data_IF_853434589274
#
_entry.id   IF_853434589274
#
_cell.length_a   1.000
_cell.length_b   1.000
_cell.length_c   1.000
_cell.angle_alpha   90.00
_cell.angle_beta   90.00
_cell.angle_gamma   90.00
#
_symmetry.space_group_name_H-M   'P 1'
#
loop_
_entity.id
_entity.type
_entity.pdbx_description
1 polymer ?
#
# COMPACT_ATOMS: atom_id res chain seq x y z
N UNK A 1 10.79 0.60 -5.86
CA UNK A 1 9.78 0.11 -6.57
C UNK A 1 8.94 1.26 -6.86
N UNK A 2 8.50 1.29 -8.58
CA UNK A 2 7.45 2.54 -8.70
C UNK A 2 6.54 1.86 -8.68
N UNK A 3 5.53 3.18 -8.74
CA UNK A 3 4.37 2.88 -8.83
C UNK A 3 3.78 2.37 -10.33
N UNK A 4 3.54 1.19 -10.56
CA UNK A 4 3.03 0.46 -11.80
C UNK A 4 1.34 -0.03 -11.19
N UNK A 5 0.69 0.61 -10.63
CA UNK A 5 -0.48 0.19 -10.64
C UNK A 5 -1.43 0.29 -11.79
N UNK A 6 -2.22 -0.79 -12.23
CA UNK A 6 -2.61 -0.64 -13.38
C UNK A 6 -4.13 0.28 -12.92
N UNK A 7 -4.46 1.13 -14.23
CA UNK A 7 -5.56 2.27 -14.43
C UNK A 7 -6.83 1.30 -13.94
N UNK A 8 -7.69 1.57 -13.75
CA UNK A 8 -9.30 1.10 -13.30
C UNK A 8 -9.73 0.73 -14.69
N UNK A 9 -10.71 0.01 -15.18
CA UNK A 9 -11.18 -0.18 -16.04
C UNK A 9 -12.54 0.97 -16.24
N UNK A 10 -12.78 1.20 -17.60
CA UNK A 10 -13.75 2.43 -18.10
C UNK A 10 -14.86 1.42 -17.74
N UNK A 11 -15.91 1.96 -16.79
CA UNK A 11 -17.33 1.74 -16.28
C UNK A 11 -17.72 2.01 -17.62
N UNK A 12 -18.82 1.32 -18.50
CA UNK A 12 -19.64 1.26 -19.61
C UNK A 12 -20.66 2.26 -19.31
N UNK A 13 -21.09 3.48 -19.59
CA UNK A 13 -22.05 4.22 -19.62
C UNK A 13 -22.99 3.79 -19.88
N UNK A 14 -23.88 3.24 -19.02
CA UNK A 14 -25.55 2.60 -19.11
C UNK A 14 -26.37 3.80 -19.37
N UNK A 15 -26.91 3.87 -21.24
CA UNK A 15 -27.94 5.13 -21.08
C UNK A 15 -29.30 4.43 -20.02
N UNK A 16 -30.24 5.68 -19.31
CA UNK A 16 -31.09 5.10 -19.31
C UNK A 16 -32.51 4.99 -19.94
N UNK A 17 -33.38 4.09 -19.68
CA UNK A 17 -34.48 3.76 -20.64
C UNK A 17 -35.24 4.99 -21.27
N UNK A 18 -35.08 4.91 -22.16
CA UNK A 18 -35.98 6.70 -22.59
C UNK A 18 -37.80 6.16 -23.03
N UNK A 19 -38.78 5.79 -22.07
CA UNK A 19 -39.87 5.50 -22.12
C UNK A 19 -40.75 6.25 -22.63
N UNK A 20 -40.57 7.92 -22.47
CA UNK A 20 -41.65 8.51 -22.58
C UNK A 20 -42.03 8.64 -24.28
N UNK A 21 -41.18 8.82 -24.83
CA UNK A 21 -41.58 8.54 -26.03
C UNK A 21 -42.21 7.21 -27.02
N UNK A 22 -41.42 6.33 -26.50
CA UNK A 22 -42.48 4.84 -26.67
C UNK A 22 -43.83 5.00 -26.12
N UNK A 23 -44.39 4.91 -25.25
CA UNK A 23 -45.37 5.53 -24.49
C UNK A 23 -46.25 6.19 -25.48
N UNK A 24 -46.20 7.04 -26.23
CA UNK A 24 -46.76 8.17 -26.79
C UNK A 24 -46.79 7.39 -28.16
N UNK A 25 -45.93 6.87 -28.97
CA UNK A 25 -45.79 6.16 -30.26
C UNK A 25 -47.00 5.43 -29.95
N UNK A 26 -46.80 4.27 -28.94
CA UNK A 26 -48.01 2.98 -28.91
C UNK A 26 -49.30 3.71 -28.62
N UNK A 27 -49.57 4.48 -28.17
CA UNK A 27 -50.87 5.19 -28.05
C UNK A 27 -51.51 6.03 -29.54
N UNK A 28 -50.81 6.56 -29.75
CA UNK A 28 -50.82 7.48 -31.42
C UNK A 28 -50.89 6.03 -31.91
N UNK A 29 -50.35 5.01 -32.16
CA UNK A 29 -50.60 4.04 -33.15
C UNK A 29 -51.91 3.43 -33.03
N UNK A 30 -52.08 3.06 -31.36
CA UNK A 30 -53.47 2.50 -31.08
C UNK A 30 -54.49 3.35 -31.64
N UNK A 31 -54.77 4.70 -31.29
CA UNK A 31 -55.73 5.48 -31.56
C UNK A 31 -56.18 5.74 -33.30
N UNK A 32 -54.76 5.28 -34.03
CA UNK A 32 -55.08 5.55 -35.52
C UNK A 32 -55.55 4.26 -35.88
N UNK A 33 -55.81 3.06 -35.37
CA UNK A 33 -55.99 1.54 -35.86
C UNK A 33 -57.51 2.09 -35.43
N UNK A 34 -57.71 2.32 -34.18
CA UNK A 34 -59.21 2.32 -34.03
C UNK A 34 -60.09 3.28 -34.45
N UNK A 35 -59.44 4.41 -35.02
CA UNK A 35 -60.27 5.50 -35.52
C UNK A 35 -60.52 5.02 -36.99
N UNK A 36 -59.60 4.52 -37.76
CA UNK A 36 -59.66 3.77 -39.56
C UNK A 36 -60.11 2.49 -39.23
N UNK A 37 -60.26 1.71 -38.08
CA UNK A 37 -61.33 0.32 -37.72
C UNK A 37 -62.71 0.70 -37.73
N UNK A 38 -63.00 1.76 -36.64
CA UNK A 38 -64.23 1.93 -36.19
C UNK A 38 -65.10 3.18 -37.53
N UNK A 39 -64.09 3.86 -37.81
CA UNK A 39 -64.87 4.77 -39.09
C UNK A 39 -64.95 4.23 -40.12
N UNK A 40 -64.32 3.52 -41.21
CA UNK A 40 -64.14 2.11 -41.60
C UNK A 40 -65.94 1.29 -41.24
N UNK A 41 -66.04 0.89 -40.18
CA UNK A 41 -67.56 0.07 -39.73
C UNK A 41 -68.51 0.98 -39.98
N UNK A 42 -68.41 2.24 -39.50
CA UNK A 42 -69.57 3.33 -39.59
C UNK A 42 -70.07 3.60 -40.78
N UNK A 43 -68.77 2.99 -41.46
CA UNK A 43 -69.24 3.44 -43.14
C UNK A 43 -69.74 2.45 -44.15
N UNK A 44 -68.66 1.31 -43.92
CA UNK A 44 -69.46 0.38 -44.75
C UNK A 44 -70.44 -1.04 -44.32
N UNK A 45 -70.37 -0.37 -42.71
CA UNK A 45 -71.28 -1.43 -41.77
C UNK A 45 -70.68 -2.90 -41.69
N UNK A 46 -69.64 -3.31 -42.42
CA UNK A 46 -69.10 -4.63 -42.32
C UNK A 46 -68.78 -4.59 -40.93
N UNK A 47 -69.46 -5.99 -40.82
CA UNK A 47 -68.26 -6.96 -39.79
C UNK A 47 -66.91 -7.39 -39.37
N UNK A 48 -66.46 -7.52 -40.72
CA UNK A 48 -65.13 -8.12 -40.49
C UNK A 48 -64.49 -7.15 -40.46
N UNK A 49 -64.60 -5.57 -40.71
CA UNK A 49 -63.93 -4.81 -40.65
C UNK A 49 -63.26 -4.56 -38.88
N UNK A 50 -64.64 -4.69 -37.63
CA UNK A 50 -64.44 -4.88 -36.52
C UNK A 50 -63.15 -6.40 -36.31
N UNK A 51 -63.38 -6.78 -36.64
CA UNK A 51 -62.45 -8.06 -36.26
C UNK A 51 -60.74 -8.01 -36.83
N UNK A 52 -60.86 -7.51 -37.66
CA UNK A 52 -59.28 -6.88 -38.27
C UNK A 52 -58.93 -5.85 -37.63
N UNK A 53 -59.53 -4.94 -37.23
CA UNK A 53 -59.20 -4.12 -35.85
C UNK A 53 -58.79 -4.51 -34.57
N UNK A 54 -58.96 -5.32 -34.33
CA UNK A 54 -58.96 -5.96 -32.78
C UNK A 54 -57.37 -6.75 -33.43
N UNK A 55 -57.46 -8.08 -34.33
CA UNK A 55 -56.41 -8.02 -34.67
C UNK A 55 -55.09 -7.04 -34.99
N UNK A 56 -55.71 -6.16 -35.63
CA UNK A 56 -54.30 -5.66 -35.66
C UNK A 56 -53.75 -4.50 -34.42
N UNK A 57 -54.83 -4.57 -33.55
CA UNK A 57 -54.13 -3.92 -32.18
C UNK A 57 -53.79 -4.81 -31.26
N UNK A 58 -54.19 -6.30 -31.46
CA UNK A 58 -53.34 -7.55 -30.70
C UNK A 58 -51.79 -7.53 -31.49
N UNK A 59 -51.60 -7.37 -33.13
CA UNK A 59 -50.79 -7.46 -33.15
C UNK A 59 -50.03 -6.33 -32.58
N UNK A 60 -50.26 -5.01 -32.59
CA UNK A 60 -49.50 -3.78 -32.37
C UNK A 60 -48.77 -3.86 -30.88
N UNK A 61 -49.84 -4.26 -30.09
CA UNK A 61 -49.42 -4.94 -28.66
C UNK A 61 -48.74 -6.07 -28.70
N UNK A 62 -48.17 -7.63 -29.46
CA UNK A 62 -47.27 -8.12 -29.58
C UNK A 62 -46.14 -7.76 -30.04
N UNK A 63 -46.40 -6.79 -31.13
CA UNK A 63 -44.95 -5.82 -31.39
C UNK A 63 -44.14 -5.06 -30.49
N UNK A 64 -44.88 -4.36 -29.93
CA UNK A 64 -44.49 -3.48 -28.15
C UNK A 64 -43.85 -3.92 -27.50
N UNK A 65 -44.61 -5.32 -26.74
CA UNK A 65 -44.27 -6.05 -26.01
C UNK A 65 -42.73 -6.94 -26.46
N UNK A 66 -42.36 -7.19 -27.76
CA UNK A 66 -40.86 -7.89 -28.20
C UNK A 66 -40.37 -7.28 -28.43
N UNK A 67 -40.80 -5.79 -29.11
CA UNK A 67 -39.01 -4.45 -28.44
C UNK A 67 -38.75 -4.14 -27.17
N UNK A 68 -40.36 -3.69 -26.17
CA UNK A 68 -39.84 -3.57 -24.82
C UNK A 68 -39.09 -4.28 -24.13
N UNK A 69 -39.09 -5.99 -24.25
CA UNK A 69 -38.48 -7.28 -24.11
C UNK A 69 -36.89 -7.24 -24.35
N UNK A 70 -36.82 -6.58 -25.63
CA UNK A 70 -35.68 -6.98 -26.08
C UNK A 70 -34.76 -5.37 -25.16
N UNK A 71 -35.19 -4.54 -25.69
CA UNK A 71 -34.31 -3.04 -24.67
C UNK A 71 -34.38 -3.06 -23.51
N UNK A 72 -35.56 -3.97 -22.12
CA UNK A 72 -35.39 -3.99 -20.53
C UNK A 72 -34.22 -5.82 -20.82
N UNK A 73 -34.13 -6.69 -22.01
CA UNK A 73 -33.18 -7.31 -21.99
C UNK A 73 -31.50 -6.73 -22.13
N UNK A 74 -31.43 -5.90 -23.01
CA UNK A 74 -30.16 -5.58 -24.14
C UNK A 74 -30.08 -4.22 -22.62
N UNK A 75 -30.94 -3.59 -21.68
CA UNK A 75 -30.49 -3.31 -20.89
C UNK A 75 -30.06 -3.65 -19.78
N UNK A 76 -30.79 -4.91 -19.34
CA UNK A 76 -30.36 -5.98 -17.99
C UNK A 76 -28.81 -6.03 -17.98
N UNK A 77 -28.37 -6.63 -19.42
CA UNK A 77 -27.08 -7.05 -19.86
C UNK A 77 -26.23 -5.88 -19.77
N UNK A 78 -26.11 -4.45 -20.28
CA UNK A 78 -25.20 -3.36 -20.02
C UNK A 78 -25.46 -3.61 -18.68
N UNK A 79 -26.30 -3.29 -17.86
CA UNK A 79 -26.45 -2.89 -16.38
C UNK A 79 -25.73 -3.95 -15.33
N UNK A 80 -25.43 -5.03 -15.29
CA UNK A 80 -25.01 -6.26 -15.36
C UNK A 80 -23.23 -6.00 -15.26
N UNK A 81 -23.24 -5.80 -17.11
CA UNK A 81 -21.54 -6.08 -17.57
C UNK A 81 -21.19 -4.87 -17.00
N UNK A 82 -21.78 -3.10 -16.42
CA UNK A 82 -20.78 -2.28 -15.29
C UNK A 82 -20.84 -2.51 -14.11
N UNK A 83 -22.14 -3.45 -13.22
CA UNK A 83 -21.89 -3.65 -12.13
C UNK A 83 -21.04 -4.74 -12.22
N UNK A 84 -20.43 -5.87 -12.88
CA UNK A 84 -19.31 -6.35 -12.76
C UNK A 84 -18.16 -5.56 -12.91
N UNK A 85 -17.70 -4.42 -14.19
CA UNK A 85 -16.26 -4.13 -13.99
C UNK A 85 -16.35 -3.31 -12.75
N UNK A 86 -17.25 -2.53 -12.50
CA UNK A 86 -17.15 -1.77 -11.13
C UNK A 86 -17.05 -2.65 -9.59
N UNK A 87 -17.47 -4.11 -9.65
CA UNK A 87 -17.19 -4.94 -8.43
C UNK A 87 -15.56 -4.89 -8.93
N UNK A 88 -15.21 -5.37 -10.25
CA UNK A 88 -13.92 -6.01 -10.59
C UNK A 88 -12.46 -4.80 -10.06
N UNK A 89 -13.03 -3.34 -10.09
CA UNK A 89 -12.37 -2.36 -9.76
C UNK A 89 -12.86 -1.78 -8.51
N UNK A 90 -12.99 -2.35 -8.23
CA UNK A 90 -13.62 -2.10 -6.31
C UNK A 90 -12.41 -3.18 -5.96
N UNK A 91 -12.61 -4.44 -6.21
CA UNK A 91 -11.32 -5.73 -5.63
C UNK A 91 -10.60 -5.50 -6.07
N UNK A 92 -10.12 -5.01 -7.17
CA UNK A 92 -8.43 -4.46 -7.38
C UNK A 92 -7.76 -3.63 -6.66
N UNK A 93 -8.85 -2.70 -6.78
CA UNK A 93 -8.65 -1.11 -5.23
C UNK A 93 -8.21 -1.74 -3.90
N UNK A 94 -8.84 -2.45 -3.55
CA UNK A 94 -8.74 -3.12 -2.40
C UNK A 94 -7.23 -4.32 -2.66
N UNK A 95 -7.11 -5.00 -3.26
CA UNK A 95 -6.13 -5.86 -3.34
C UNK A 95 -4.52 -4.79 -3.15
N UNK A 96 -4.75 -3.71 -4.32
CA UNK A 96 -3.57 -2.58 -4.28
C UNK A 96 -3.46 -1.74 -3.22
N UNK A 97 -4.65 -1.61 -2.51
CA UNK A 97 -4.84 -1.04 -1.19
C UNK A 97 -3.80 -2.11 0.37
N UNK A 98 -4.35 -2.73 0.38
CA UNK A 98 -3.32 -4.13 1.13
C UNK A 98 -2.07 -4.15 0.68
N UNK A 99 -2.10 -4.56 -0.62
CA UNK A 99 -0.21 -4.30 -1.24
C UNK A 99 0.36 -3.00 -0.53
N UNK A 100 -0.19 -1.94 -0.72
CA UNK A 100 0.58 -0.93 -0.44
C UNK A 100 0.63 -0.60 1.20
N UNK A 101 -0.09 -1.06 2.10
CA UNK A 101 -0.46 -1.04 3.45
C UNK A 101 0.81 -2.00 3.80
N UNK A 102 0.84 -3.36 2.96
CA UNK A 102 1.68 -4.10 3.89
C UNK A 102 3.17 -3.19 4.88
N UNK A 103 3.49 -4.13 5.65
CA UNK A 103 4.17 -3.26 6.35
C UNK A 103 5.38 -4.68 7.20
N UNK A 104 6.51 -4.22 7.67
CA UNK A 104 7.41 -5.04 8.54
C UNK A 104 7.67 -4.60 9.50
N UNK A 105 6.98 -5.35 11.03
CA UNK A 105 6.80 -4.91 12.60
C UNK A 105 8.19 -4.73 13.14
N UNK A 106 8.63 -3.85 13.71
CA UNK A 106 9.76 -3.24 14.32
C UNK A 106 9.49 -3.70 15.99
N UNK A 107 9.96 -4.96 16.34
CA UNK A 107 9.37 -4.77 17.95
C UNK A 107 10.81 -4.33 18.71
N UNK A 108 11.48 -4.19 18.51
CA UNK A 108 12.76 -2.63 19.29
C UNK A 108 13.69 -2.16 18.10
N UNK A 109 14.37 -1.27 18.53
CA UNK A 109 15.39 -0.60 17.62
C UNK A 109 16.46 0.41 18.91
N UNK A 110 17.52 0.27 18.67
CA UNK A 110 18.33 1.32 19.55
C UNK A 110 19.38 2.00 18.90
N UNK A 111 20.17 3.00 18.92
CA UNK A 111 20.78 3.51 18.15
C UNK A 111 21.76 4.16 19.03
N UNK A 112 23.37 3.81 18.79
CA UNK A 112 24.29 4.36 19.28
C UNK A 112 25.09 5.83 19.00
N UNK A 113 24.96 6.66 19.21
CA UNK A 113 25.82 8.08 19.01
C UNK A 113 27.36 8.37 19.74
N UNK A 114 27.56 8.36 19.35
CA UNK A 114 29.28 8.53 19.76
C UNK A 114 28.93 9.80 21.05
N UNK A 115 29.06 9.77 22.30
CA UNK A 115 28.92 10.42 23.83
C UNK A 115 29.67 11.78 23.62
N UNK A 116 29.03 12.57 22.65
CA UNK A 116 29.60 14.11 22.73
C UNK A 116 31.13 14.37 21.88
N UNK A 117 30.49 15.19 21.26
CA UNK A 117 31.77 15.60 20.37
C UNK A 117 32.63 16.63 21.27
N UNK A 118 34.12 16.37 21.10
CA UNK A 118 34.65 17.05 22.25
C UNK A 118 34.81 19.18 22.13
N UNK A 119 33.86 19.52 22.90
CA UNK A 119 33.66 20.63 22.70
C UNK A 119 35.08 21.43 22.41
N UNK A 120 34.75 22.64 21.75
CA UNK A 120 36.14 23.12 21.43
C UNK A 120 36.88 23.87 22.53
N UNK A 121 36.00 24.05 23.80
CA UNK A 121 36.32 24.62 24.64
C UNK A 121 37.44 23.37 25.26
N UNK A 122 37.87 22.35 25.56
CA UNK A 122 38.40 21.39 25.98
C UNK A 122 39.99 21.21 25.40
N UNK A 123 39.90 21.78 24.44
CA UNK A 123 41.21 22.05 24.06
C UNK A 123 41.78 23.52 23.90
N UNK A 124 42.86 23.79 24.31
CA UNK A 124 43.51 25.37 24.62
C UNK A 124 43.78 26.08 23.14
N UNK A 125 42.77 25.99 22.74
CA UNK A 125 42.97 25.96 20.78
C UNK A 125 41.50 27.06 20.55
N UNK A 126 42.45 28.31 19.74
CA UNK A 126 41.34 29.29 19.44
C UNK A 126 39.41 28.62 18.50
N UNK A 127 39.09 28.89 19.00
CA UNK A 127 37.34 28.65 18.68
C UNK A 127 37.16 29.23 17.78
N UNK A 128 37.34 29.93 16.87
CA UNK A 128 37.43 30.57 15.61
C UNK A 128 38.87 29.61 14.34
N UNK A 129 39.14 28.60 14.72
CA UNK A 129 39.76 27.73 13.71
C UNK A 129 38.94 26.93 12.85
N UNK A 130 39.34 26.40 11.59
CA UNK A 130 38.89 25.38 11.03
C UNK A 130 39.26 24.20 11.52
N UNK A 131 39.47 23.75 12.76
CA UNK A 131 39.90 22.52 13.42
C UNK A 131 38.73 21.34 13.36
N UNK A 132 38.23 19.94 12.72
CA UNK A 132 37.43 19.89 12.36
C UNK A 132 36.97 19.01 13.48
N UNK A 133 35.82 19.37 14.32
CA UNK A 133 34.90 18.57 15.42
C UNK A 133 35.51 17.17 15.05
N UNK A 134 36.57 16.51 16.06
CA UNK A 134 36.84 15.47 16.34
C UNK A 134 36.26 13.72 16.88
N UNK A 135 35.29 12.87 16.17
CA UNK A 135 34.94 12.16 16.69
C UNK A 135 35.79 11.40 18.16
N UNK A 136 35.16 10.73 18.99
CA UNK A 136 36.07 9.80 19.89
C UNK A 136 36.27 8.67 18.92
N UNK A 137 37.71 8.35 19.84
CA UNK A 137 38.36 7.21 19.35
C UNK A 137 37.04 5.90 19.06
N UNK A 138 37.40 4.91 18.03
CA UNK A 138 36.86 3.58 17.81
C UNK A 138 36.98 2.60 19.25
N UNK A 139 36.01 2.36 19.90
CA UNK A 139 36.16 1.23 20.74
C UNK A 139 36.15 -0.39 20.42
N UNK A 140 36.45 -0.10 19.03
CA UNK A 140 36.28 -1.84 18.40
C UNK A 140 34.35 -2.22 17.72
N UNK A 141 34.54 -3.24 17.09
CA UNK A 141 33.35 -4.01 16.41
C UNK A 141 32.44 -4.88 17.93
N UNK A 142 33.66 -5.41 18.48
CA UNK A 142 32.61 -5.94 19.94
C UNK A 142 31.82 -5.38 20.74
N UNK A 143 32.40 -4.08 21.40
CA UNK A 143 32.08 -3.31 22.57
C UNK A 143 30.87 -2.52 21.48
N UNK A 144 30.79 -2.32 20.62
CA UNK A 144 29.21 -1.75 20.13
C UNK A 144 28.42 -2.79 19.51
N UNK A 145 28.43 -3.96 18.96
CA UNK A 145 27.96 -4.71 19.14
C UNK A 145 27.36 -4.99 20.62
N UNK A 146 27.70 -5.29 21.34
CA UNK A 146 27.72 -5.43 23.05
C UNK A 146 26.55 -4.71 23.64
N UNK A 147 26.65 -3.42 23.21
CA UNK A 147 26.11 -2.22 23.94
C UNK A 147 24.77 -2.24 22.81
N UNK A 148 24.38 -2.76 21.67
CA UNK A 148 23.69 -2.45 20.83
C UNK A 148 22.67 -3.49 21.21
N UNK A 149 23.55 -4.58 21.31
CA UNK A 149 22.26 -6.00 21.92
C UNK A 149 21.94 -5.69 23.30
N UNK A 150 22.55 -4.98 24.24
CA UNK A 150 22.52 -4.95 25.80
C UNK A 150 20.94 -4.59 25.96
N UNK A 151 20.73 -3.35 24.56
CA UNK A 151 19.86 -2.18 24.83
C UNK A 151 18.58 -3.25 24.42
N UNK A 152 18.72 -4.23 23.46
CA UNK A 152 17.83 -5.47 23.23
C UNK A 152 17.17 -6.50 23.54
N UNK A 153 18.40 -6.49 24.87
CA UNK A 153 17.99 -7.61 25.52
C UNK A 153 16.86 -8.35 25.85
N UNK A 154 15.55 -7.60 26.58
CA UNK A 154 14.79 -8.22 26.66
C UNK A 154 13.81 -8.89 25.86
N UNK A 155 13.69 -8.28 24.69
CA UNK A 155 13.08 -8.73 23.21
C UNK A 155 13.60 -9.89 22.73
N UNK A 156 15.37 -9.85 22.69
CA UNK A 156 16.08 -10.75 22.01
C UNK A 156 15.54 -12.20 23.04
N UNK A 157 15.75 -12.20 24.15
CA UNK A 157 15.33 -12.92 25.36
C UNK A 157 14.04 -13.61 25.15
N UNK A 158 13.28 -13.05 24.79
CA UNK A 158 12.00 -13.59 24.27
C UNK A 158 11.65 -13.87 23.08
N UNK A 159 12.22 -13.66 22.31
CA UNK A 159 12.15 -14.55 21.08
C UNK A 159 12.70 -15.76 21.02
N UNK A 160 14.16 -15.59 21.70
CA UNK A 160 14.61 -16.98 21.93
C UNK A 160 13.73 -18.22 23.06
N UNK A 161 13.08 -17.97 23.39
CA UNK A 161 12.44 -18.15 24.55
C UNK A 161 11.24 -19.14 23.92
N UNK A 162 10.78 -17.95 22.89
CA UNK A 162 9.34 -18.56 21.94
C UNK A 162 10.05 -19.44 20.81
N UNK A 163 11.29 -19.60 20.99
CA UNK A 163 12.07 -20.75 20.15
C UNK A 163 12.15 -20.24 18.62
N UNK A 164 11.93 -18.73 18.48
CA UNK A 164 12.37 -18.10 16.54
C UNK A 164 13.42 -17.99 16.48
N UNK A 165 13.92 -18.35 15.38
CA UNK A 165 15.04 -18.00 14.85
C UNK A 165 15.63 -16.35 14.29
N UNK A 166 16.75 -16.67 14.61
CA UNK A 166 17.20 -14.90 14.10
C UNK A 166 17.97 -14.71 12.93
N UNK A 167 17.54 -14.16 12.11
CA UNK A 167 18.18 -14.05 11.16
C UNK A 167 19.19 -12.76 10.87
N UNK A 168 20.68 -12.87 11.12
CA UNK A 168 21.42 -11.74 10.95
C UNK A 168 21.87 -10.86 9.94
N UNK A 169 21.60 -9.37 10.10
CA UNK A 169 22.34 -8.84 8.77
C UNK A 169 23.23 -8.07 9.50
N UNK A 170 24.53 -8.15 9.06
CA UNK A 170 25.60 -7.33 9.62
C UNK A 170 25.66 -6.06 8.01
N UNK A 171 26.10 -4.89 8.13
CA UNK A 171 26.61 -3.75 7.85
C UNK A 171 27.47 -4.39 6.57
N UNK A 172 27.47 -3.37 5.65
CA UNK A 172 28.21 -3.83 4.46
C UNK A 172 29.76 -3.53 5.07
N UNK A 173 30.58 -4.48 4.29
CA UNK A 173 32.35 -4.42 4.45
C UNK A 173 32.50 -5.43 5.76
N UNK A 174 31.68 -6.02 6.42
CA UNK A 174 31.72 -6.84 7.61
C UNK A 174 31.96 -7.92 7.06
N UNK A 175 33.09 -8.83 7.70
CA UNK A 175 33.70 -10.11 6.86
C UNK A 175 33.16 -11.29 8.22
N UNK A 176 34.13 -12.72 7.97
CA UNK A 176 33.51 -13.33 9.33
C UNK A 176 34.61 -13.30 10.45
N UNK A 177 35.56 -12.17 10.56
CA UNK A 177 36.28 -11.75 11.90
C UNK A 177 35.37 -10.77 12.71
N UNK A 178 34.37 -9.87 11.90
CA UNK A 178 33.41 -9.07 12.90
C UNK A 178 32.25 -10.11 13.26
N UNK A 179 31.53 -10.85 12.70
CA UNK A 179 31.12 -11.65 12.47
C UNK A 179 31.60 -12.71 13.25
N UNK A 180 32.45 -13.06 13.98
CA UNK A 180 32.94 -14.03 15.15
C UNK A 180 32.89 -12.79 16.32
N UNK A 181 33.29 -12.00 16.19
CA UNK A 181 32.79 -11.00 17.02
C UNK A 181 31.40 -10.53 17.61
N UNK A 182 30.53 -10.68 16.34
CA UNK A 182 29.40 -10.20 17.03
C UNK A 182 28.46 -11.79 17.71
N UNK A 183 28.96 -13.06 17.61
CA UNK A 183 28.55 -14.09 18.13
C UNK A 183 29.42 -14.16 19.50
N UNK A 184 30.48 -14.00 19.67
CA UNK A 184 31.07 -13.89 20.93
C UNK A 184 30.28 -12.50 21.89
N UNK A 185 30.04 -11.69 21.34
CA UNK A 185 29.05 -10.36 22.08
C UNK A 185 27.44 -11.01 22.37
N UNK A 186 27.19 -12.06 21.56
CA UNK A 186 25.46 -12.35 21.72
C UNK A 186 26.18 -13.83 22.84
N UNK A 187 26.65 -14.85 22.31
CA UNK A 187 27.21 -15.30 23.70
C UNK A 187 27.43 -14.73 24.76
N UNK A 188 28.30 -14.09 25.26
CA UNK A 188 28.50 -12.87 26.56
C UNK A 188 26.96 -12.94 27.14
N UNK A 189 25.80 -12.83 25.94
CA UNK A 189 24.93 -12.01 26.90
C UNK A 189 23.63 -13.29 27.26
N UNK A 190 24.43 -14.75 27.15
CA UNK A 190 23.36 -15.76 27.43
C UNK A 190 22.80 -16.26 26.50
N UNK A 191 22.97 -15.68 25.18
CA UNK A 191 22.03 -16.01 24.17
C UNK A 191 22.74 -17.32 23.38
N UNK A 192 21.73 -18.14 22.67
CA UNK A 192 22.06 -19.73 22.36
C UNK A 192 22.64 -19.03 20.84
N UNK A 193 23.55 -19.41 20.76
CA UNK A 193 23.52 -19.09 18.89
C UNK A 193 23.71 -20.16 18.07
N UNK A 194 22.61 -21.71 18.54
CA UNK A 194 21.84 -21.98 17.56
C UNK A 194 20.37 -21.72 16.69
N UNK A 195 20.42 -19.82 18.12
CA UNK A 195 19.47 -19.21 17.28
C UNK A 195 19.23 -18.36 16.33
N UNK A 196 20.78 -17.85 15.93
CA UNK A 196 21.24 -17.30 14.86
C UNK A 196 21.55 -17.83 13.54
N UNK A 197 20.57 -17.43 12.47
CA UNK A 197 21.01 -17.66 10.87
C UNK A 197 21.96 -16.50 10.77
N UNK A 198 22.95 -16.96 9.89
CA UNK A 198 23.58 -16.30 9.14
C UNK A 198 22.53 -15.51 7.66
N UNK A 199 22.48 -14.53 7.55
CA UNK A 199 22.00 -13.86 5.55
C UNK A 199 23.27 -13.80 5.32
N UNK A 200 23.36 -14.95 4.43
CA UNK A 200 24.74 -14.72 3.36
C UNK A 200 24.32 -13.29 2.31
N UNK A 201 25.19 -13.01 2.00
CA UNK A 201 25.31 -11.50 1.14
C UNK A 201 24.98 -9.91 1.61
N UNK A 202 25.66 -9.22 1.05
CA UNK A 202 25.67 -7.60 1.32
C UNK A 202 24.57 -7.16 1.15
N UNK A 203 23.71 -6.88 2.03
CA UNK A 203 22.35 -5.97 2.12
C UNK A 203 22.40 -5.12 0.92
N UNK A 204 21.31 -5.58 0.45
CA UNK A 204 20.35 -4.59 -1.15
C UNK A 204 19.93 -4.07 -0.81
N UNK A 205 19.71 -2.90 -1.65
CA UNK A 205 19.11 -1.67 -1.09
C UNK A 205 17.69 -2.17 -0.55
N UNK A 206 17.19 -0.90 0.62
CA UNK A 206 16.38 -0.98 1.30
C UNK A 206 14.84 -1.22 1.02
N UNK A 207 15.16 -1.18 -0.24
CA UNK A 207 13.82 -0.67 -1.42
C UNK A 207 13.54 -2.73 -1.93
N UNK A 208 14.66 -3.19 -1.97
CA UNK A 208 15.04 -5.03 -2.42
C UNK A 208 14.42 -5.63 -1.41
N UNK A 209 15.10 -5.09 -0.43
CA UNK A 209 15.05 -5.70 1.32
C UNK A 209 13.51 -5.92 1.60
N UNK A 210 12.74 -5.06 1.41
CA UNK A 210 11.67 -4.47 2.36
C UNK A 210 10.53 -5.39 0.89
N UNK A 211 11.20 -5.50 -0.34
CA UNK A 211 9.86 -6.41 -1.09
C UNK A 211 10.70 -7.78 -0.91
N UNK A 212 11.68 -8.30 -0.08
CA UNK A 212 11.91 -9.42 -0.48
C UNK A 212 11.24 -10.30 1.09
N UNK A 213 11.17 -9.45 1.79
CA UNK A 213 10.69 -9.51 3.59
C UNK A 213 9.09 -9.63 3.29
N UNK A 214 8.27 -8.37 2.82
CA UNK A 214 6.98 -9.07 2.58
C UNK A 214 6.08 -9.68 1.28
N UNK A 215 7.12 -10.45 0.69
CA UNK A 215 6.79 -11.20 -0.64
C UNK A 215 7.21 -12.61 0.00
N UNK A 216 7.75 -12.69 0.49
CA UNK A 216 8.23 -14.56 0.98
C UNK A 216 8.29 -14.22 2.25
N UNK A 217 7.56 -13.87 3.55
CA UNK A 217 7.64 -13.47 4.79
C UNK A 217 8.28 -14.87 5.63
N UNK A 218 9.13 -14.68 5.91
CA UNK A 218 9.47 -15.34 6.67
C UNK A 218 9.45 -15.69 8.46
N UNK A 219 9.09 -16.82 8.76
CA UNK A 219 8.70 -16.93 10.53
C UNK A 219 9.65 -16.50 11.68
N UNK A 220 10.85 -16.18 10.90
CA UNK A 220 11.72 -15.52 11.34
C UNK A 220 12.11 -14.49 11.83
N UNK A 221 12.50 -13.75 12.91
CA UNK A 221 12.92 -12.49 13.38
C UNK A 221 14.18 -11.89 12.70
N UNK A 222 14.62 -10.68 12.00
CA UNK A 222 15.62 -10.25 11.52
C UNK A 222 16.14 -9.01 12.49
N UNK A 223 17.97 -9.07 12.60
CA UNK A 223 18.37 -8.40 13.15
C UNK A 223 19.15 -7.56 12.33
N UNK A 224 19.01 -6.56 12.12
CA UNK A 224 19.42 -5.49 11.35
C UNK A 224 20.63 -4.92 11.48
N UNK A 225 21.64 -4.53 11.55
CA UNK A 225 22.80 -3.32 12.09
C UNK A 225 23.25 -2.46 11.05
N UNK A 226 23.13 -1.33 11.23
CA UNK A 226 24.07 -0.46 10.11
C UNK A 226 25.02 0.59 11.09
N UNK A 227 26.04 0.74 10.63
CA UNK A 227 26.83 1.73 10.96
C UNK A 227 27.36 2.70 9.65
N UNK A 228 27.54 3.91 10.35
CA UNK A 228 28.67 4.64 9.77
C UNK A 228 30.32 4.77 10.29
N UNK A 229 31.14 4.64 9.69
CA UNK A 229 32.55 4.90 10.06
C UNK A 229 32.79 5.64 9.29
N UNK A 230 33.63 6.56 9.55
CA UNK A 230 34.99 7.44 8.86
C UNK A 230 35.51 6.50 7.63
N UNK A 231 36.22 7.02 6.52
CA UNK A 231 36.84 6.42 5.93
C UNK A 231 38.25 5.29 6.09
N UNK A 232 38.80 6.13 7.66
CA UNK A 232 39.82 5.40 7.64
C UNK A 232 39.53 4.37 9.09
N UNK A 233 38.31 4.14 9.23
CA UNK A 233 37.87 3.19 10.22
C UNK A 233 38.08 3.36 11.40
N UNK A 234 38.36 4.88 12.00
CA UNK A 234 39.72 5.73 13.02
C UNK A 234 38.24 6.16 14.01
N UNK A 235 36.92 6.56 13.48
CA UNK A 235 36.06 6.95 14.31
C UNK A 235 34.60 5.95 14.09
N UNK A 236 33.49 5.84 14.88
CA UNK A 236 32.18 5.81 14.63
C UNK A 236 31.28 7.12 14.20
N UNK A 237 30.67 7.67 12.95
CA UNK A 237 29.77 8.71 13.46
C UNK A 237 28.12 7.86 14.72
N UNK A 238 28.41 6.92 14.11
CA UNK A 238 27.14 6.29 15.35
C UNK A 238 26.80 4.89 14.09
N UNK A 239 26.27 3.95 15.19
CA UNK A 239 25.50 2.33 14.77
C UNK A 239 23.80 2.26 15.21
N UNK A 240 23.57 1.95 14.31
CA UNK A 240 22.02 1.43 14.88
C UNK A 240 21.31 -0.23 14.28
N UNK A 241 20.25 -0.27 15.43
CA UNK A 241 20.24 -1.88 15.84
C UNK A 241 18.51 -2.09 15.24
N UNK A 242 17.94 -2.49 14.55
CA UNK A 242 16.86 -2.85 14.37
C UNK A 242 16.29 -4.61 13.99
N UNK A 243 15.63 -4.58 15.06
CA UNK A 243 14.87 -5.74 15.87
C UNK A 243 13.08 -5.65 14.70
N UNK A 244 13.06 -6.49 13.86
CA UNK A 244 12.47 -6.66 12.26
C UNK A 244 11.70 -7.95 12.42
N UNK A 245 10.60 -7.92 12.73
CA UNK A 245 9.57 -9.15 12.32
C UNK A 245 8.32 -9.12 11.60
N UNK A 246 8.47 -9.49 10.36
CA UNK A 246 7.86 -10.12 8.92
C UNK A 246 6.44 -10.13 9.33
N UNK A 247 6.50 -11.60 9.75
CA UNK A 247 5.38 -12.08 10.64
C UNK A 247 4.90 -12.81 11.92
N UNK A 248 6.22 -12.83 12.76
CA UNK A 248 6.10 -12.88 14.13
C UNK A 248 6.09 -12.29 14.76
N UNK A 249 5.67 -11.28 14.64
CA UNK A 249 5.56 -9.73 15.31
C UNK A 249 3.88 -9.60 16.12
N UNK A 250 3.22 -10.33 15.35
CA UNK A 250 1.71 -10.85 15.98
C UNK A 250 1.32 -11.89 16.79
N UNK A 251 2.62 -12.88 16.32
CA UNK A 251 2.01 -13.90 16.98
C UNK A 251 3.40 -14.03 18.76
N UNK A 252 4.30 -13.72 18.52
CA UNK A 252 5.08 -13.57 19.24
C UNK A 252 5.13 -13.13 20.66
N UNK A 253 3.58 -12.30 20.96
CA UNK A 253 3.66 -11.57 22.25
C UNK A 253 4.30 -10.09 22.17
N UNK A 254 5.29 -9.78 21.70
CA UNK A 254 6.10 -8.52 21.87
C UNK A 254 5.26 -7.29 21.34
N UNK A 255 5.29 -6.22 21.68
CA UNK A 255 4.95 -5.10 21.64
C UNK A 255 5.37 -4.46 20.15
N UNK A 256 4.45 -4.04 19.19
CA UNK A 256 5.11 -3.63 18.15
C UNK A 256 4.94 -2.36 18.13
N UNK A 257 6.62 -1.32 18.10
CA UNK A 257 6.81 -0.15 18.35
C UNK A 257 6.59 0.60 17.29
N UNK A 258 6.62 0.06 15.90
CA UNK A 258 6.60 1.12 14.71
C UNK A 258 6.37 -0.19 13.50
N UNK A 259 6.11 -0.01 12.32
CA UNK A 259 6.14 -0.22 11.18
C UNK A 259 7.01 0.56 10.30
N UNK A 260 7.55 -0.42 10.08
CA UNK A 260 8.21 -0.21 8.14
C UNK A 260 7.75 -0.34 6.97
N UNK A 261 6.98 0.71 6.21
CA UNK A 261 6.01 0.49 5.11
C UNK A 261 7.38 0.33 3.94
N UNK A 262 6.53 0.17 2.84
CA UNK A 262 7.45 -0.26 1.37
C UNK A 262 7.65 1.28 0.93
N UNK A 263 9.02 1.08 0.70
CA UNK A 263 9.65 2.55 -0.30
C UNK A 263 8.48 2.92 -1.40
N UNK A 264 7.63 3.89 -1.65
CA UNK A 264 7.21 4.36 -2.99
C UNK A 264 8.43 5.15 -3.30
N UNK A 265 8.62 4.90 -4.79
CA UNK A 265 9.23 5.77 -5.70
C UNK A 265 8.45 6.63 -6.33
N UNK A 266 8.68 7.56 -6.35
CA UNK A 266 7.50 8.60 -8.05
C UNK A 266 8.58 8.93 -8.69
N UNK A 267 8.37 8.61 -10.15
CA UNK A 267 9.23 8.88 -10.99
C UNK A 267 8.88 11.01 -11.51
N UNK A 268 10.06 11.54 -11.44
CA UNK A 268 10.31 12.98 -11.62
C UNK A 268 9.90 13.09 -13.33
N UNK A 269 9.08 13.75 -13.65
CA UNK A 269 8.34 14.86 -13.59
C UNK A 269 6.72 14.90 -12.79
N UNK A 270 5.89 13.71 -12.42
CA UNK A 270 4.54 13.68 -12.93
C UNK A 270 4.13 13.47 -11.26
N UNK A 271 5.12 14.77 -10.43
CA UNK A 271 4.63 14.42 -8.76
C UNK A 271 3.15 14.13 -8.56
N UNK A 272 2.21 15.61 -8.68
CA UNK A 272 1.06 15.51 -8.30
C UNK A 272 -0.12 14.53 -8.85
N UNK A 273 -0.28 14.34 -9.91
CA UNK A 273 -0.93 13.08 -10.32
C UNK A 273 -0.55 11.44 -9.01
N UNK A 274 0.46 11.24 -9.09
CA UNK A 274 0.97 10.22 -8.51
C UNK A 274 0.94 10.43 -7.41
N UNK A 275 1.12 11.18 -6.51
CA UNK A 275 1.23 11.55 -5.51
C UNK A 275 -0.70 11.56 -4.86
N UNK A 276 -1.33 12.03 -5.56
CA UNK A 276 -2.89 12.07 -5.50
C UNK A 276 -3.40 10.22 -5.67
N UNK A 277 -2.45 9.34 -6.53
CA UNK A 277 -3.12 7.74 -6.23
C UNK A 277 -2.46 7.39 -4.93
N UNK A 278 -0.90 7.75 -4.53
CA UNK A 278 -0.53 7.83 -3.32
C UNK A 278 -1.63 7.87 -2.19
N UNK A 279 -2.05 8.72 -1.98
CA UNK A 279 -3.11 8.79 -0.90
C UNK A 279 -4.59 7.87 -1.11
N UNK A 280 -4.84 7.58 -2.65
CA UNK A 280 -5.97 6.89 -2.22
C UNK A 280 -5.86 5.51 -2.48
N UNK A 281 -4.69 5.22 -2.46
CA UNK A 281 -4.30 3.95 -1.62
C UNK A 281 -4.19 3.83 -0.13
N UNK A 282 -3.55 5.22 0.35
CA UNK A 282 -3.46 5.22 2.02
C UNK A 282 -5.20 4.79 3.00
N UNK A 283 -5.01 4.01 3.97
CA UNK A 283 -6.32 4.35 4.67
C UNK A 283 -6.79 5.72 5.13
N UNK A 284 -8.11 5.25 5.00
CA UNK A 284 -8.49 6.95 5.43
C UNK A 284 -8.52 6.77 6.93
N UNK A 285 -7.35 8.36 7.29
CA UNK A 285 -6.78 8.00 8.56
C UNK A 285 -7.60 8.33 9.73
N UNK A 286 -8.07 7.47 10.41
CA UNK A 286 -7.84 7.57 12.07
C UNK A 286 -6.49 7.36 12.42
N UNK A 287 -5.95 6.47 12.23
CA UNK A 287 -4.26 5.94 12.63
C UNK A 287 -2.67 6.51 11.86
N UNK A 288 -3.13 7.23 10.86
CA UNK A 288 -1.64 7.56 10.24
C UNK A 288 -1.42 8.91 11.32
N UNK A 289 -0.34 8.28 11.79
CA UNK A 289 1.08 9.30 12.75
C UNK A 289 1.87 9.44 12.36
N UNK A 290 2.20 10.58 11.84
CA UNK A 290 3.87 10.88 11.22
C UNK A 290 4.49 10.41 9.76
N UNK A 291 3.85 10.84 9.00
CA UNK A 291 3.68 11.27 7.75
C UNK A 291 5.26 12.16 7.38
N UNK A 292 6.38 11.43 7.52
CA UNK A 292 7.54 12.20 7.33
C UNK A 292 7.72 12.47 5.49
N UNK A 293 7.73 13.81 5.06
CA UNK A 293 7.66 13.83 3.83
C UNK A 293 9.21 15.16 3.74
N UNK A 294 10.20 15.17 2.84
CA UNK A 294 11.34 16.15 2.52
C UNK A 294 11.05 17.64 2.70
N UNK A 295 11.53 18.62 2.51
CA UNK A 295 11.68 19.64 2.15
C UNK A 295 10.91 20.51 1.19
N UNK A 296 10.72 19.61 -0.14
CA UNK A 296 10.94 20.13 -1.59
C UNK A 296 9.03 19.22 -1.47
N UNK A 297 8.63 18.20 -1.01
CA UNK A 297 7.11 17.93 -1.30
C UNK A 297 6.52 18.21 -0.28
N UNK A 298 6.57 19.08 0.86
CA UNK A 298 5.97 19.18 2.15
C UNK A 298 4.70 19.86 1.74
N UNK A 299 5.06 21.17 1.18
CA UNK A 299 3.73 22.10 0.57
C UNK A 299 2.84 21.44 -0.38
N UNK A 300 3.39 20.54 -1.46
CA UNK A 300 2.30 19.61 -1.81
C UNK A 300 1.87 18.47 -1.04
N UNK A 301 2.29 17.76 -0.11
CA UNK A 301 1.62 17.20 0.60
C UNK A 301 0.82 17.43 1.66
N UNK A 302 0.84 18.43 2.26
CA UNK A 302 -0.26 19.52 2.71
C UNK A 302 -1.63 20.04 2.21
N UNK A 303 -1.68 20.45 1.04
CA UNK A 303 -2.32 20.67 0.62
C UNK A 303 -2.93 19.26 -0.02
N UNK A 304 -2.72 18.61 -0.56
CA UNK A 304 -3.69 16.99 -0.52
C UNK A 304 -3.79 16.06 0.58
N UNK A 305 -3.08 16.12 2.11
CA UNK A 305 -4.05 15.98 3.11
C UNK A 305 -4.99 16.47 3.92
N UNK A 306 -4.96 18.17 3.02
CA UNK A 306 -6.61 18.66 3.63
C UNK A 306 -7.76 18.39 2.41
N UNK A 307 -7.08 18.57 1.65
CA UNK A 307 -8.05 17.43 0.51
C UNK A 307 -8.54 16.37 0.68
N UNK A 308 -7.45 15.29 1.08
CA UNK A 308 -8.03 14.01 1.18
C UNK A 308 -8.68 13.92 2.41
N UNK A 309 -8.78 14.42 4.23
CA UNK A 309 -9.12 15.13 4.75
C UNK A 309 -10.97 15.07 5.32
N UNK A 310 -11.09 16.20 4.33
CA UNK A 310 -12.34 16.89 3.34
C UNK A 310 -13.48 15.70 2.95
N UNK A 311 -12.79 14.17 2.49
CA UNK A 311 -13.40 13.75 1.90
C UNK A 311 -14.48 13.06 3.45
N UNK A 312 -15.54 13.08 2.74
CA UNK A 312 -16.59 11.95 3.55
C UNK A 312 -16.28 10.61 3.45
#
# INVERSE_FOLDING_TARGET
MYWTIPEPYAIPSVKPLRWSGWWRGFSLCAMAILLVGCGGYFWLKDPCLLLYTFGGVVVLILVFAGIAGWNMYRYGVEAEHAEDISNLNRLTTLQWQRWAQQSVAVLGFHAFFPSAVLSPGHNEGPVNGDKPLLLPPFNGCNAVFQDLLLSLLPELQQLVAERILLEVTLPEGCGMDEWQQFTGAWQMLGLPVSSLLISPVAPDSYGVQMKNWLSAPSATARLVIVHHWDAQHAATEGAVIWLLAPQTGHESGLPVRCSLHRPMRTPLPVQAATFRRFLDYQPLTTDMNGLWTDAITRDHADALLIAHSQRP
#
